data_IF_554906360350
#
_entry.id   IF_554906360350
#
_cell.length_a   1.000
_cell.length_b   1.000
_cell.length_c   1.000
_cell.angle_alpha   90.00
_cell.angle_beta   90.00
_cell.angle_gamma   90.00
#
_symmetry.space_group_name_H-M   'P 1'
#
loop_
_entity.id
_entity.type
_entity.pdbx_description
1 polymer ?
#
# COMPACT_ATOMS: atom_id res chain seq x y z
N UNK A 1 28.17 2.22 2.01
CA UNK A 1 27.47 1.60 2.06
C UNK A 1 25.90 2.53 2.39
N UNK A 2 24.85 2.37 1.84
CA UNK A 2 23.63 3.11 1.49
C UNK A 2 23.41 2.59 2.78
N UNK A 3 22.78 3.29 4.12
CA UNK A 3 22.01 3.05 5.43
C UNK A 3 20.59 3.33 4.58
N UNK A 4 19.95 2.50 3.88
CA UNK A 4 18.74 2.45 3.53
C UNK A 4 18.01 2.52 4.94
N UNK A 5 17.89 3.51 5.47
CA UNK A 5 17.05 3.73 6.56
C UNK A 5 15.58 2.95 6.24
N UNK A 6 15.23 2.01 7.33
CA UNK A 6 13.74 1.35 6.97
C UNK A 6 12.75 2.82 7.54
N UNK A 7 12.19 2.68 6.54
CA UNK A 7 10.90 3.70 7.01
C UNK A 7 10.62 4.16 8.24
N UNK A 8 10.44 5.32 9.24
CA UNK A 8 10.29 5.43 10.07
C UNK A 8 8.68 5.83 10.18
N UNK A 9 8.26 5.93 9.53
CA UNK A 9 7.11 6.56 9.40
C UNK A 9 6.17 6.23 8.17
N UNK A 10 5.18 6.14 8.28
CA UNK A 10 3.86 5.82 6.84
C UNK A 10 2.80 6.87 7.04
N UNK A 11 2.51 7.63 5.67
CA UNK A 11 1.55 8.74 5.68
C UNK A 11 0.82 7.72 4.40
N UNK A 12 -0.85 8.16 4.74
CA UNK A 12 -1.70 7.30 3.88
C UNK A 12 -2.45 8.46 3.61
N UNK A 13 -2.46 8.52 1.86
CA UNK A 13 -3.41 9.39 1.29
C UNK A 13 -4.83 9.32 0.82
N UNK A 14 -5.26 9.85 2.06
CA UNK A 14 -7.13 9.51 1.81
C UNK A 14 -7.65 9.39 0.53
N UNK A 15 -8.62 8.32 -0.62
CA UNK A 15 -9.33 8.57 -1.46
C UNK A 15 -9.47 9.53 -1.93
N UNK A 16 -9.51 9.84 -3.50
CA UNK A 16 -9.80 11.44 -3.57
C UNK A 16 -8.70 12.46 -3.37
N UNK A 17 -7.63 11.57 -2.64
CA UNK A 17 -6.81 13.12 -2.39
C UNK A 17 -7.08 13.58 -1.78
N UNK A 18 -8.13 13.87 -1.27
CA UNK A 18 -9.30 14.96 -0.55
C UNK A 18 -8.51 14.96 1.00
N UNK A 19 -7.31 14.34 1.31
CA UNK A 19 -6.27 14.73 2.60
C UNK A 19 -5.25 13.78 3.06
N UNK A 20 -4.40 13.74 2.96
CA UNK A 20 -3.32 12.77 3.83
C UNK A 20 -3.34 12.42 5.15
N UNK A 21 -3.16 11.37 6.16
CA UNK A 21 -3.08 11.42 7.43
C UNK A 21 -1.98 11.87 7.29
N UNK A 22 -1.35 12.29 9.32
CA UNK A 22 -0.15 12.69 9.48
C UNK A 22 0.80 11.32 9.41
N UNK A 23 1.91 11.82 9.34
CA UNK A 23 3.16 10.73 9.87
C UNK A 23 2.83 9.69 10.75
N UNK A 24 2.70 8.73 10.23
CA UNK A 24 2.24 7.27 11.33
C UNK A 24 3.14 6.56 11.81
N UNK A 25 4.09 6.21 12.94
CA UNK A 25 4.89 4.84 13.21
C UNK A 25 4.16 3.68 12.93
N UNK A 26 4.68 2.30 12.30
CA UNK A 26 4.21 1.67 11.68
C UNK A 26 2.89 0.64 12.37
N UNK A 27 2.51 0.63 14.28
CA UNK A 27 1.57 0.00 14.93
C UNK A 27 0.44 1.37 14.12
N UNK A 28 0.48 2.23 14.12
CA UNK A 28 -0.56 3.44 14.31
C UNK A 28 -1.17 2.87 12.82
N UNK A 29 -0.22 3.19 11.98
CA UNK A 29 -0.52 2.76 10.19
C UNK A 29 -1.19 1.89 10.35
N UNK A 30 -0.61 0.32 10.77
CA UNK A 30 -1.04 -0.93 11.16
C UNK A 30 -2.59 -0.84 12.20
N UNK A 31 -2.68 -0.11 12.84
CA UNK A 31 -4.01 0.21 13.43
C UNK A 31 -4.98 0.78 12.07
N UNK A 32 -4.86 2.03 11.60
CA UNK A 32 -5.75 2.76 10.42
C UNK A 32 -5.72 1.63 9.34
N UNK A 33 -4.97 0.92 9.04
CA UNK A 33 -5.33 0.11 8.00
C UNK A 33 -6.51 -0.81 8.16
N UNK A 34 -5.97 -1.45 9.23
CA UNK A 34 -7.41 -2.85 9.98
C UNK A 34 -8.51 -2.43 10.08
N UNK A 35 -8.44 -0.88 10.70
CA UNK A 35 -9.89 -0.15 10.45
C UNK A 35 -10.62 -0.22 9.34
N UNK A 36 -9.69 0.52 8.10
CA UNK A 36 -10.44 0.18 7.05
C UNK A 36 -10.99 -0.66 6.33
N UNK A 37 -9.78 -2.08 6.40
CA UNK A 37 -10.53 -3.85 6.10
C UNK A 37 -11.37 -3.77 7.06
N UNK A 38 -11.44 -3.81 8.26
CA UNK A 38 -12.66 -4.20 9.29
C UNK A 38 -13.88 -3.49 8.84
N UNK A 39 -13.80 -1.90 8.20
CA UNK A 39 -14.93 -1.16 8.08
C UNK A 39 -16.00 -1.40 6.92
N UNK A 40 -14.64 -2.01 5.58
CA UNK A 40 -15.27 -3.24 4.62
C UNK A 40 -15.80 -4.40 4.77
N UNK A 41 -15.45 -4.62 5.80
CA UNK A 41 -16.02 -6.37 6.07
C UNK A 41 -15.09 -7.13 5.95
N UNK A 42 -13.54 -6.58 5.21
CA UNK A 42 -12.66 -7.79 4.94
C UNK A 42 -11.66 -7.99 6.27
N UNK A 43 -12.42 -8.39 6.94
CA UNK A 43 -11.79 -8.88 8.33
C UNK A 43 -10.44 -10.46 8.25
N UNK A 44 -10.95 -10.88 7.41
CA UNK A 44 -10.27 -11.92 6.77
C UNK A 44 -8.67 -11.54 6.24
N UNK A 45 -8.64 -10.32 5.71
CA UNK A 45 -7.06 -9.82 4.87
C UNK A 45 -6.76 -8.94 6.06
N UNK A 46 -7.28 -8.73 7.26
CA UNK A 46 -6.06 -8.08 8.33
C UNK A 46 -4.74 -8.55 8.41
N UNK A 47 -4.71 -9.95 8.73
CA UNK A 47 -3.56 -10.38 9.05
C UNK A 47 -2.28 -9.81 7.50
N UNK A 48 -3.19 -10.28 6.39
CA UNK A 48 -2.34 -10.27 5.15
C UNK A 48 -1.64 -8.77 5.02
N UNK A 49 -2.83 -7.31 5.52
CA UNK A 49 -2.06 -6.34 5.42
C UNK A 49 -0.97 -6.00 6.18
N UNK A 50 -1.33 -6.32 8.05
CA UNK A 50 0.05 -6.23 8.48
C UNK A 50 0.95 -6.78 8.38
N UNK A 51 0.61 -7.54 7.80
CA UNK A 51 2.30 -8.57 7.32
C UNK A 51 3.36 -7.90 6.01
N UNK A 52 2.33 -7.21 5.17
CA UNK A 52 2.17 -6.31 3.63
C UNK A 52 2.92 -5.48 4.57
N UNK A 53 2.21 -4.76 5.05
CA UNK A 53 2.58 -3.29 5.89
C UNK A 53 4.10 -3.43 6.59
N UNK A 54 4.00 -4.74 7.91
CA UNK A 54 5.63 -4.78 7.62
C UNK A 54 6.57 -4.73 6.94
N UNK A 55 6.58 -5.70 5.99
CA UNK A 55 7.56 -5.61 4.74
C UNK A 55 7.69 -4.34 4.14
N UNK A 56 6.64 -3.94 4.17
CA UNK A 56 7.02 -2.38 3.15
C UNK A 56 7.81 -1.62 4.67
N UNK A 57 7.89 -2.14 5.43
CA UNK A 57 8.30 -0.96 6.66
C UNK A 57 10.22 -1.37 7.04
N UNK A 58 9.81 -2.57 6.63
CA UNK A 58 11.18 -3.62 6.54
C UNK A 58 12.20 -3.33 5.15
N UNK A 59 11.69 -2.78 4.45
CA UNK A 59 11.86 -2.38 3.04
C UNK A 59 11.75 -3.52 2.43
N UNK A 60 11.15 -4.60 2.39
CA UNK A 60 11.00 -5.84 1.01
C UNK A 60 9.58 -4.98 0.54
N UNK A 61 9.40 -3.76 0.07
CA UNK A 61 8.38 -3.58 -1.09
C UNK A 61 9.17 -3.52 -2.52
N UNK A 62 8.25 -4.09 -3.52
CA UNK A 62 8.92 -4.72 -4.64
C UNK A 62 8.36 -3.41 -5.66
N UNK A 63 9.49 -2.89 -6.24
CA UNK A 63 9.05 -2.15 -7.44
C UNK A 63 8.14 -2.50 -8.44
N UNK A 64 7.42 -1.57 -8.83
CA UNK A 64 6.07 -2.03 -9.54
C UNK A 64 6.90 -1.36 -11.27
N UNK A 65 8.17 -1.60 -11.35
CA UNK A 65 8.64 -1.26 -12.57
C UNK A 65 8.65 0.00 -13.16
N UNK A 66 7.40 -0.03 -14.33
CA UNK A 66 6.72 1.32 -14.70
C UNK A 66 5.97 2.14 -14.09
N UNK A 67 5.66 1.94 -13.20
CA UNK A 67 4.29 2.88 -12.74
C UNK A 67 5.14 3.73 -11.60
N UNK A 68 5.09 4.73 -11.89
CA UNK A 68 5.59 6.07 -11.09
C UNK A 68 4.12 6.85 -10.09
N UNK A 69 4.02 7.91 -9.45
CA UNK A 69 3.12 8.28 -8.35
C UNK A 69 3.41 9.53 -7.98
N UNK A 70 3.32 10.47 -8.97
CA UNK A 70 4.02 11.84 -8.82
C UNK A 70 5.32 12.03 -9.42
N UNK A 71 5.71 11.28 -9.82
CA UNK A 71 7.61 11.33 -10.51
C UNK A 71 8.15 10.44 -9.37
N UNK A 72 7.49 10.06 -8.62
CA UNK A 72 8.40 8.79 -7.62
C UNK A 72 8.36 7.58 -7.99
N UNK A 73 8.80 6.15 -8.18
CA UNK A 73 8.82 5.02 -8.81
C UNK A 73 7.79 4.16 -7.51
N UNK A 74 6.83 3.69 -7.89
CA UNK A 74 6.03 3.01 -6.62
C UNK A 74 6.50 1.84 -6.15
N UNK A 75 6.14 1.01 -4.95
CA UNK A 75 6.34 -0.25 -4.33
C UNK A 75 5.55 -0.37 -4.11
N UNK A 76 5.08 -2.16 -4.14
CA UNK A 76 4.10 -2.79 -3.68
C UNK A 76 4.63 -4.08 -2.50
N UNK A 77 3.78 -3.68 -1.73
CA UNK A 77 4.17 -4.99 -1.05
C UNK A 77 2.57 -5.66 -0.70
N UNK A 78 2.74 -7.15 -0.99
CA UNK A 78 1.69 -8.03 -1.02
C UNK A 78 1.41 -9.03 -0.01
N UNK A 79 0.74 -9.33 0.99
CA UNK A 79 0.99 -10.54 1.39
C UNK A 79 -0.22 -11.63 0.83
N UNK A 80 -0.41 -12.84 1.06
CA UNK A 80 -1.39 -13.59 1.16
C UNK A 80 -1.01 -14.75 -0.23
N UNK A 81 -2.00 -15.53 -0.21
CA UNK A 81 -1.81 -16.68 -0.74
C UNK A 81 -2.93 -16.86 -1.65
N UNK A 82 -3.18 -15.82 -2.41
CA UNK A 82 -3.91 -15.57 -3.99
C UNK A 82 -5.36 -15.37 -3.46
N UNK A 83 -6.08 -16.27 -2.22
CA UNK A 83 -7.35 -16.08 -1.70
C UNK A 83 -7.66 -15.05 -1.28
N UNK A 84 -6.76 -15.04 -0.30
CA UNK A 84 -7.31 -13.49 0.54
C UNK A 84 -5.65 -13.12 0.90
N UNK A 85 -5.95 -11.91 -0.15
CA UNK A 85 -4.25 -11.07 -0.35
C UNK A 85 -4.86 -9.39 -0.40
N UNK A 86 -3.85 -8.92 0.11
CA UNK A 86 -3.63 -7.39 0.27
C UNK A 86 -2.55 -7.01 0.02
N UNK A 87 -2.69 -6.19 -0.95
CA UNK A 87 -1.55 -5.42 -1.31
C UNK A 87 -1.42 -4.24 -1.39
N UNK A 88 -0.54 -3.23 -0.93
CA UNK A 88 -0.08 -2.30 -0.68
C UNK A 88 0.45 -1.14 -1.62
N UNK A 89 0.48 -0.18 -1.82
CA UNK A 89 0.93 0.16 -2.93
C UNK A 89 1.32 1.93 -1.95
N UNK A 90 2.67 2.18 -2.55
CA UNK A 90 2.83 3.37 -1.65
C UNK A 90 4.39 3.26 -2.43
N UNK A 91 5.08 4.53 -1.46
CA UNK A 91 6.46 5.25 -2.70
C UNK A 91 7.21 5.55 -1.23
N UNK A 92 8.62 5.66 -1.33
CA UNK A 92 9.30 6.31 -0.67
C UNK A 92 9.76 7.81 -0.41
N UNK A 93 9.04 8.64 0.11
CA UNK A 93 9.80 10.15 0.10
C UNK A 93 10.34 10.45 1.43
N UNK A 94 11.73 10.60 0.96
CA UNK A 94 12.43 10.84 2.33
C UNK A 94 12.83 9.73 3.32
N UNK A 95 12.62 8.86 3.22
CA UNK A 95 12.46 7.46 4.16
C UNK A 95 10.97 7.87 4.69
N UNK A 96 9.82 7.80 4.35
CA UNK A 96 9.14 8.16 4.85
C UNK A 96 7.99 7.74 4.01
N UNK A 97 7.49 6.10 4.21
CA UNK A 97 6.46 5.59 3.27
C UNK A 97 4.71 6.09 2.64
N UNK A 98 4.41 6.95 1.91
CA UNK A 98 3.55 7.30 1.40
C UNK A 98 2.27 6.04 0.40
N UNK A 99 1.69 5.43 1.26
CA UNK A 99 0.69 4.63 0.63
C UNK A 99 -0.90 5.61 0.12
N UNK A 100 -0.75 5.53 -0.90
CA UNK A 100 -1.63 6.11 -1.79
C UNK A 100 -2.59 4.80 -2.26
N UNK A 101 -2.14 3.82 -2.20
CA UNK A 101 -3.20 2.82 -3.20
C UNK A 101 -3.49 1.42 -2.49
N UNK A 102 -4.73 0.84 -1.89
CA UNK A 102 -4.57 -0.56 -1.95
C UNK A 102 -5.57 -1.62 -2.40
N UNK A 103 -5.15 -2.83 -2.51
CA UNK A 103 -5.97 -3.56 -3.42
C UNK A 103 -5.60 -5.33 -2.81
N UNK A 104 -5.82 -5.84 -4.27
CA UNK A 104 -5.71 -7.22 -4.09
C UNK A 104 -5.01 -7.84 -4.99
N UNK A 105 -4.49 -8.71 -4.57
CA UNK A 105 -3.24 -9.81 -5.73
C UNK A 105 -4.51 -10.16 -6.44
N UNK A 106 -4.78 -10.26 -7.64
CA UNK A 106 -5.95 -11.26 -8.11
C UNK A 106 -4.77 -12.18 -9.33
N UNK A 107 -4.07 -11.84 -9.89
CA UNK A 107 -3.06 -13.39 -10.44
C UNK A 107 -1.70 -12.37 -10.44
N UNK A 108 -0.84 -13.53 -10.59
CA UNK A 108 0.64 -13.38 -10.57
C UNK A 108 1.25 -11.83 -10.80
N UNK A 109 1.07 -11.32 -11.87
CA UNK A 109 1.08 -9.68 -12.34
C UNK A 109 -0.04 -9.22 -12.31
N UNK A 110 -1.45 -9.06 -11.75
CA UNK A 110 -2.38 -8.70 -11.54
C UNK A 110 -2.88 -7.94 -10.23
N UNK A 111 -2.55 -6.60 -10.04
CA UNK A 111 -3.49 -6.15 -8.77
C UNK A 111 -4.82 -5.49 -8.80
N UNK A 112 -5.49 -5.43 -8.23
CA UNK A 112 -7.11 -4.75 -8.48
C UNK A 112 -7.23 -3.99 -7.01
N UNK A 113 -7.38 -2.72 -7.79
CA UNK A 113 -7.24 -1.67 -6.40
C UNK A 113 -8.56 -1.37 -6.00
N UNK A 114 -8.80 -2.13 -5.28
CA UNK A 114 -10.32 -2.55 -4.59
C UNK A 114 -10.63 -1.68 -3.60
N UNK A 115 -9.64 -1.71 -2.58
CA UNK A 115 -9.78 -0.78 -0.99
C UNK A 115 -9.80 0.49 -0.77
N UNK A 116 -8.64 1.08 -1.86
CA UNK A 116 -8.05 2.42 -1.60
C UNK A 116 -7.28 3.18 -2.96
N UNK A 117 -7.42 3.89 -3.77
CA UNK A 117 -7.20 4.46 -4.79
C UNK A 117 -7.28 5.98 -5.20
N UNK A 118 -6.39 6.44 -5.78
CA UNK A 118 -6.53 7.66 -6.25
C UNK A 118 -7.07 7.92 -7.20
N UNK A 119 -7.97 8.84 -7.75
CA UNK A 119 -9.26 9.20 -8.77
C UNK A 119 -8.21 9.93 -9.98
N UNK A 120 -8.11 9.86 -10.78
CA UNK A 120 -7.18 10.21 -12.14
C UNK A 120 -6.00 9.86 -12.38
N UNK A 121 -5.45 8.36 -11.70
CA UNK A 121 -4.22 7.55 -11.73
C UNK A 121 -4.88 6.43 -12.22
N UNK A 122 -3.66 5.83 -12.33
CA UNK A 122 -3.71 4.35 -12.87
C UNK A 122 -3.87 3.13 -11.71
N UNK A 123 -3.71 4.19 -10.38
CA UNK A 123 -4.20 3.11 -9.31
C UNK A 123 -5.26 3.96 -8.36
N UNK A 124 -6.57 4.93 -9.52
CA UNK A 124 -7.49 4.43 -9.14
C UNK A 124 -8.50 3.39 -8.69
N UNK A 125 -9.62 3.33 -7.58
CA UNK A 125 -10.40 2.48 -7.36
C UNK A 125 -11.10 1.86 -8.29
N UNK A 126 -11.03 0.17 -8.27
CA UNK A 126 -11.51 0.09 -8.93
C UNK A 126 -10.66 -0.44 -10.94
N UNK A 127 -9.20 0.04 -10.49
CA UNK A 127 -8.69 -0.35 -11.70
C UNK A 127 -7.62 -1.40 -11.59
N UNK A 128 -7.62 -1.98 -12.60
CA UNK A 128 -6.35 -3.35 -12.51
C UNK A 128 -4.64 -2.90 -12.92
N UNK A 129 -3.92 -3.40 -11.95
CA UNK A 129 -2.92 -2.83 -12.32
C UNK A 129 -1.74 -4.08 -12.69
N UNK A 130 -1.07 -3.88 -13.98
CA UNK A 130 -0.27 -5.28 -14.65
C UNK A 130 0.76 -4.81 -14.11
N UNK A 131 1.61 -5.51 -13.59
CA UNK A 131 2.73 -5.15 -12.81
C UNK A 131 3.69 -6.71 -13.36
#
# INVERSE_FOLDING_TARGET
MPLTTAPSAMIVIKKDGTGQTGSMPQDRAQNYLVEIVTKRQMTEKVACVKQALTQAFDGGGKSTGKYTFQGHPVLHASSGNGQKSATLFFYDNAGTLMLFAMGEHDTSTKYKITIYGQKGTDFAQGKTISI
#
